data_IF_990786507342
#
_entry.id   IF_990786507342
#
_cell.length_a   1.000
_cell.length_b   1.000
_cell.length_c   1.000
_cell.angle_alpha   90.00
_cell.angle_beta   90.00
_cell.angle_gamma   90.00
#
_symmetry.space_group_name_H-M   'P 1'
#
loop_
_entity.id
_entity.type
_entity.pdbx_description
1 polymer ?
#
# COMPACT_ATOMS: atom_id res chain seq x y z
N UNK A 1 24.69 -20.78 -4.06
CA UNK A 1 23.39 -19.38 -2.92
C UNK A 1 22.73 -18.75 -3.55
N UNK A 2 22.85 -17.99 -4.55
CA UNK A 2 21.99 -16.96 -5.16
C UNK A 2 20.99 -18.32 -5.99
N UNK A 3 21.38 -18.99 -6.91
CA UNK A 3 20.71 -19.99 -8.18
C UNK A 3 19.86 -21.19 -6.92
N UNK A 4 19.97 -20.77 -5.92
CA UNK A 4 19.66 -21.93 -4.84
C UNK A 4 18.52 -21.83 -4.33
N UNK A 5 18.79 -20.46 -3.31
CA UNK A 5 17.38 -19.92 -2.63
C UNK A 5 16.18 -18.93 -4.08
N UNK A 6 16.55 -19.43 -5.24
CA UNK A 6 15.82 -18.41 -6.27
C UNK A 6 15.26 -20.28 -7.08
N UNK A 7 15.72 -20.92 -6.98
CA UNK A 7 14.84 -22.46 -7.50
C UNK A 7 15.48 -23.73 -7.02
N UNK A 8 16.48 -23.53 -5.99
CA UNK A 8 16.86 -24.72 -5.28
C UNK A 8 15.52 -25.29 -4.87
N UNK A 9 15.21 -26.56 -4.59
CA UNK A 9 14.46 -27.74 -4.08
C UNK A 9 14.43 -27.49 -2.40
N UNK A 10 13.49 -27.73 -1.90
CA UNK A 10 13.11 -27.23 -0.50
C UNK A 10 14.15 -27.96 0.47
N UNK A 11 14.27 -29.09 0.59
CA UNK A 11 14.98 -29.50 0.85
C UNK A 11 16.93 -29.00 1.17
N UNK A 12 17.48 -29.01 -0.25
CA UNK A 12 18.69 -28.03 -0.13
C UNK A 12 18.76 -26.88 0.33
N UNK A 13 17.42 -26.11 -0.11
CA UNK A 13 17.55 -24.58 0.95
C UNK A 13 17.87 -24.57 2.10
N UNK A 14 17.53 -25.41 2.64
CA UNK A 14 16.66 -25.82 4.45
C UNK A 14 18.30 -25.68 4.71
N UNK A 15 18.21 -26.98 4.21
CA UNK A 15 20.28 -27.64 5.34
C UNK A 15 21.00 -26.58 4.56
N UNK A 16 21.21 -25.38 3.77
CA UNK A 16 22.15 -24.39 3.82
C UNK A 16 21.46 -23.11 4.27
N UNK A 17 20.18 -22.75 4.61
CA UNK A 17 19.47 -21.57 5.03
C UNK A 17 18.20 -22.00 5.94
N UNK A 18 18.68 -22.51 7.32
CA UNK A 18 17.35 -23.47 8.04
C UNK A 18 16.63 -21.89 8.54
N UNK A 19 17.19 -20.70 8.63
CA UNK A 19 16.57 -19.90 9.10
C UNK A 19 15.67 -19.16 7.67
N UNK A 20 15.39 -19.21 6.90
CA UNK A 20 14.93 -18.62 5.52
C UNK A 20 13.22 -19.07 5.60
N UNK A 21 12.52 -17.69 6.17
CA UNK A 21 11.05 -18.57 6.38
C UNK A 21 10.68 -17.19 5.46
N UNK A 22 9.57 -17.76 4.46
CA UNK A 22 8.95 -16.87 3.72
C UNK A 22 7.05 -17.47 3.98
N UNK A 23 6.52 -15.94 4.78
CA UNK A 23 4.99 -15.91 4.90
C UNK A 23 4.06 -14.47 4.43
N UNK A 24 3.06 -15.22 3.50
CA UNK A 24 2.13 -14.41 3.06
C UNK A 24 1.02 -15.02 4.17
N UNK A 25 0.14 -13.78 4.53
CA UNK A 25 -1.02 -13.65 5.55
C UNK A 25 -1.99 -12.51 4.69
N UNK A 26 -3.09 -13.30 4.30
CA UNK A 26 -4.30 -12.09 4.15
C UNK A 26 -5.46 -12.48 5.13
N UNK A 27 -5.22 -11.17 5.65
CA UNK A 27 -5.44 -10.55 7.04
C UNK A 27 -7.32 -9.67 5.84
N UNK A 28 -7.45 -9.63 4.87
CA UNK A 28 -8.61 -8.93 4.63
C UNK A 28 -9.95 -9.39 4.53
N UNK A 29 -11.18 -8.87 4.33
CA UNK A 29 -12.20 -9.37 4.86
C UNK A 29 -12.52 -10.71 6.05
N UNK A 30 -11.83 -10.55 7.07
CA UNK A 30 -11.89 -11.35 7.84
C UNK A 30 -13.53 -11.40 8.15
N UNK A 31 -14.44 -12.52 9.28
CA UNK A 31 -15.43 -12.57 9.34
C UNK A 31 -15.21 -13.47 10.70
N UNK A 32 -15.81 -12.68 11.90
CA UNK A 32 -15.89 -13.61 13.22
C UNK A 32 -14.48 -13.14 13.49
N UNK A 33 -14.17 -14.48 14.41
CA UNK A 33 -12.89 -14.72 15.21
C UNK A 33 -12.13 -15.21 14.09
N UNK A 34 -11.94 -14.91 12.87
CA UNK A 34 -10.81 -15.55 11.56
C UNK A 34 -9.58 -14.54 11.95
N UNK A 35 -8.51 -15.25 11.94
CA UNK A 35 -7.11 -14.59 12.03
C UNK A 35 -6.53 -14.20 10.75
N UNK A 36 -6.64 -14.93 9.65
CA UNK A 36 -6.47 -14.81 8.12
C UNK A 36 -7.24 -15.36 7.34
N UNK A 37 -8.01 -14.47 6.18
CA UNK A 37 -8.38 -15.50 5.32
C UNK A 37 -7.87 -16.33 4.18
N UNK A 38 -6.47 -15.97 4.19
CA UNK A 38 -5.48 -16.75 3.26
C UNK A 38 -4.24 -16.93 4.28
N UNK A 39 -3.29 -17.93 3.74
CA UNK A 39 -1.75 -18.39 4.39
C UNK A 39 -1.66 -19.12 3.59
N UNK A 40 -0.04 -18.67 2.82
CA UNK A 40 0.88 -19.55 2.67
C UNK A 40 2.40 -19.20 3.01
N UNK A 41 2.35 -20.41 3.64
CA UNK A 41 3.55 -20.55 4.65
C UNK A 41 4.02 -21.97 3.96
N UNK A 42 5.33 -22.53 4.88
CA UNK A 42 5.98 -23.19 3.64
C UNK A 42 5.49 -24.56 4.71
N UNK A 43 4.91 -25.38 3.91
CA UNK A 43 3.98 -26.86 4.77
C UNK A 43 4.63 -28.01 4.25
N UNK A 44 5.65 -28.10 2.94
CA UNK A 44 5.82 -29.20 2.44
C UNK A 44 5.35 -29.45 1.00
N UNK A 45 3.96 -29.07 0.84
CA UNK A 45 3.20 -28.91 -0.56
C UNK A 45 3.73 -28.31 -1.91
N UNK A 46 4.70 -27.41 -1.83
CA UNK A 46 5.34 -26.89 -2.70
C UNK A 46 6.90 -26.60 -2.55
N UNK A 47 7.85 -26.16 -3.21
CA UNK A 47 9.60 -25.98 -3.42
C UNK A 47 9.44 -24.58 -2.91
N UNK A 48 10.08 -24.51 -1.46
CA UNK A 48 10.47 -23.19 -0.91
C UNK A 48 11.59 -22.39 -1.21
N UNK A 49 11.11 -21.86 -2.61
CA UNK A 49 12.32 -21.11 -3.52
C UNK A 49 11.66 -20.06 -3.37
N UNK A 50 12.25 -18.50 -3.57
CA UNK A 50 11.89 -17.21 -4.06
C UNK A 50 11.01 -17.61 -5.31
N UNK A 51 10.84 -17.96 -6.52
CA UNK A 51 10.98 -18.19 -7.53
C UNK A 51 9.09 -18.62 -7.00
N UNK A 52 9.01 -19.25 -6.91
CA UNK A 52 7.34 -19.77 -6.39
C UNK A 52 7.12 -18.75 -5.39
N UNK A 53 7.68 -18.76 -4.25
CA UNK A 53 7.08 -17.65 -3.71
C UNK A 53 6.50 -16.39 -4.41
N UNK A 54 7.42 -15.66 -5.41
CA UNK A 54 7.02 -14.38 -5.58
C UNK A 54 5.83 -15.05 -6.57
N UNK A 55 5.53 -16.25 -7.63
CA UNK A 55 4.73 -16.48 -8.17
C UNK A 55 3.47 -16.97 -7.47
N UNK A 56 3.55 -17.25 -6.45
CA UNK A 56 2.07 -17.30 -5.67
C UNK A 56 1.59 -16.39 -5.15
N UNK A 57 2.78 -15.55 -4.40
CA UNK A 57 1.85 -14.34 -3.80
C UNK A 57 1.88 -12.80 -4.27
N UNK A 58 2.81 -12.75 -5.64
CA UNK A 58 2.00 -11.53 -6.71
C UNK A 58 0.86 -11.56 -6.77
N UNK A 59 0.55 -12.51 -8.09
CA UNK A 59 -0.80 -12.84 -8.12
C UNK A 59 -2.05 -12.49 -7.58
N UNK A 60 -2.15 -12.85 -5.81
CA UNK A 60 -2.98 -12.50 -4.67
C UNK A 60 -2.64 -11.01 -4.51
N UNK A 61 -1.59 -10.61 -3.95
CA UNK A 61 -1.51 -8.54 -3.74
C UNK A 61 -1.94 -7.96 -4.74
N UNK A 62 -1.92 -8.54 -6.40
CA UNK A 62 -2.38 -7.63 -7.97
C UNK A 62 -3.99 -7.90 -8.10
N UNK A 63 -4.88 -9.08 -7.34
CA UNK A 63 -5.85 -8.96 -7.96
C UNK A 63 -6.97 -8.24 -7.66
N UNK A 64 -6.52 -7.90 -6.07
CA UNK A 64 -7.41 -6.63 -5.81
C UNK A 64 -7.72 -5.49 -6.57
N UNK A 65 -6.39 -4.84 -6.99
CA UNK A 65 -5.85 -3.89 -7.36
C UNK A 65 -7.01 -3.60 -8.22
N UNK A 66 -7.43 -2.01 -8.10
CA UNK A 66 -8.40 -1.79 -9.01
C UNK A 66 -7.69 -2.14 -10.59
N UNK A 67 -8.08 -2.41 -11.74
CA UNK A 67 -8.26 -2.20 -13.30
C UNK A 67 -9.10 -1.22 -13.94
N UNK A 68 -8.41 -0.27 -13.97
CA UNK A 68 -9.39 0.67 -14.78
C UNK A 68 -9.15 0.19 -16.61
N UNK A 69 -10.08 0.03 -17.21
CA UNK A 69 -10.47 -0.98 -18.76
C UNK A 69 -9.34 0.01 -19.71
N UNK A 70 -8.81 -0.09 -19.77
CA UNK A 70 -7.51 0.66 -20.83
C UNK A 70 -7.09 -0.45 -21.56
N UNK A 71 -7.35 -0.43 -23.00
CA UNK A 71 -7.26 -1.22 -24.45
C UNK A 71 -5.94 -0.63 -24.93
N UNK A 72 -5.07 -1.50 -25.87
CA UNK A 72 -3.95 -1.32 -26.59
C UNK A 72 -3.92 -1.92 -27.94
N UNK A 73 -5.22 -1.61 -28.73
CA UNK A 73 -5.26 -2.08 -29.50
C UNK A 73 -6.49 -2.64 -29.16
N UNK A 74 -6.49 -4.25 -29.53
CA UNK A 74 -7.71 -4.98 -29.56
C UNK A 74 -6.60 -5.71 -28.14
N UNK A 75 -5.86 -5.75 -27.72
CA UNK A 75 -5.45 -6.15 -26.55
C UNK A 75 -5.69 -5.26 -24.93
N UNK A 76 -6.32 -6.08 -24.56
CA UNK A 76 -6.62 -5.56 -22.85
C UNK A 76 -5.23 -5.46 -22.12
N UNK A 77 -5.28 -4.49 -21.49
CA UNK A 77 -4.08 -4.07 -20.25
C UNK A 77 -4.22 -3.80 -19.41
N UNK A 78 -4.18 -4.84 -18.52
CA UNK A 78 -4.00 -5.52 -17.29
C UNK A 78 -3.17 -4.99 -16.02
N UNK A 79 -2.24 -4.73 -16.99
CA UNK A 79 -1.04 -4.18 -16.02
C UNK A 79 -0.47 -2.53 -15.71
N UNK A 80 -1.09 -2.65 -14.97
CA UNK A 80 -1.27 -1.10 -13.92
C UNK A 80 0.13 -0.67 -13.79
N UNK A 81 0.56 0.59 -13.45
CA UNK A 81 1.84 1.11 -12.82
C UNK A 81 1.42 0.60 -11.74
N UNK A 82 0.26 0.74 -10.90
CA UNK A 82 0.02 0.16 -9.33
C UNK A 82 0.97 -1.39 -9.13
N UNK A 83 0.29 -2.01 -10.27
CA UNK A 83 0.98 -3.75 -10.72
C UNK A 83 2.21 -3.34 -10.68
N UNK A 84 2.98 -2.95 -11.23
CA UNK A 84 4.19 -2.83 -11.55
C UNK A 84 4.71 -2.90 -10.32
N UNK A 85 4.49 -1.67 -9.17
CA UNK A 85 4.81 -1.08 -8.47
C UNK A 85 4.38 -1.93 -7.16
N UNK A 86 4.06 -3.15 -7.11
CA UNK A 86 3.64 -4.06 -6.57
C UNK A 86 5.03 -4.75 -6.54
N UNK A 87 4.99 -5.13 -7.92
CA UNK A 87 5.84 -6.24 -7.97
C UNK A 87 7.64 -5.55 -7.77
N UNK A 88 7.65 -4.36 -7.90
CA UNK A 88 8.93 -3.34 -7.45
C UNK A 88 9.19 -3.55 -6.04
N UNK A 89 8.33 -3.36 -5.39
CA UNK A 89 7.72 -3.30 -3.86
C UNK A 89 8.27 -4.78 -3.49
N UNK A 90 7.97 -5.83 -3.90
CA UNK A 90 8.03 -7.66 -3.54
C UNK A 90 9.73 -7.83 -4.33
N UNK A 91 9.90 -7.23 -5.10
CA UNK A 91 11.55 -7.77 -5.31
C UNK A 91 12.47 -6.84 -4.57
N UNK A 92 12.09 -5.67 -4.58
CA UNK A 92 13.17 -4.75 -3.15
C UNK A 92 12.87 -5.35 -1.98
N UNK A 93 12.19 -6.32 -1.26
CA UNK A 93 12.10 -6.72 -0.43
C UNK A 93 12.89 -7.74 -0.10
N UNK A 94 12.94 -8.77 -1.02
CA UNK A 94 14.06 -9.73 -1.51
C UNK A 94 15.73 -9.51 -1.56
N UNK A 95 15.61 -8.04 -2.58
CA UNK A 95 16.93 -8.12 -2.90
C UNK A 95 17.98 -7.13 -1.97
N UNK A 96 17.10 -6.99 -1.37
CA UNK A 96 17.33 -6.06 0.31
C UNK A 96 17.83 -6.89 1.21
N UNK A 97 16.80 -7.66 1.31
CA UNK A 97 16.69 -8.50 2.54
C UNK A 97 18.17 -9.17 3.03
N UNK A 98 18.30 -8.97 4.23
CA UNK A 98 19.63 -10.05 4.77
C UNK A 98 19.56 -11.59 5.10
N UNK A 99 19.47 -12.29 4.10
CA UNK A 99 19.18 -13.51 4.17
C UNK A 99 19.98 -14.80 5.14
N UNK A 100 20.86 -14.21 5.62
CA UNK A 100 21.95 -14.78 6.40
C UNK A 100 21.23 -14.38 8.47
N UNK A 101 20.42 -13.79 8.34
CA UNK A 101 20.04 -13.30 9.54
C UNK A 101 18.90 -14.00 10.24
N UNK A 102 18.54 -14.88 10.70
CA UNK A 102 17.08 -15.13 11.59
C UNK A 102 16.40 -14.12 11.46
N UNK A 103 15.69 -14.68 10.13
CA UNK A 103 14.85 -13.42 9.45
C UNK A 103 13.03 -14.46 8.44
N UNK A 104 12.53 -13.62 8.85
CA UNK A 104 11.10 -14.02 7.72
C UNK A 104 11.25 -12.75 7.00
N UNK A 105 10.87 -13.22 5.58
CA UNK A 105 10.09 -12.42 4.18
C UNK A 105 8.86 -12.25 4.53
N UNK A 106 7.89 -11.72 5.00
CA UNK A 106 6.49 -11.22 5.63
C UNK A 106 5.88 -10.78 4.18
N UNK A 107 4.74 -11.10 3.75
CA UNK A 107 3.89 -10.28 2.75
C UNK A 107 2.85 -10.31 3.74
N UNK A 108 1.89 -9.24 4.41
CA UNK A 108 0.85 -9.04 5.08
C UNK A 108 -0.56 -8.19 4.08
N UNK A 109 -1.42 -8.77 4.07
CA UNK A 109 -2.14 -8.24 3.07
C UNK A 109 -3.72 -7.59 4.21
N UNK A 110 -4.27 -6.26 4.29
CA UNK A 110 -5.13 -5.84 4.91
C UNK A 110 -6.52 -5.59 3.74
N UNK A 111 -7.52 -5.01 4.20
CA UNK A 111 -8.16 -4.38 3.82
C UNK A 111 -7.75 -2.83 2.78
N UNK A 112 -6.59 -2.23 3.27
CA UNK A 112 -6.89 -1.05 2.92
C UNK A 112 -5.15 -0.81 3.08
N UNK A 113 -4.33 -1.76 2.80
CA UNK A 113 -2.80 -1.48 2.76
C UNK A 113 -2.01 -3.14 2.16
N UNK A 114 -1.17 -3.15 1.71
CA UNK A 114 0.13 -4.10 2.20
C UNK A 114 1.48 -4.02 2.97
N UNK A 115 1.58 -4.61 3.32
CA UNK A 115 3.08 -4.64 4.07
C UNK A 115 3.85 -5.82 3.93
N UNK A 116 5.08 -5.45 3.28
CA UNK A 116 6.12 -5.86 2.95
C UNK A 116 7.30 -5.92 4.02
N UNK A 117 7.88 -7.09 4.49
CA UNK A 117 8.69 -6.90 5.75
C UNK A 117 10.08 -7.61 5.54
N UNK A 118 11.29 -7.63 5.64
CA UNK A 118 12.30 -8.29 5.11
C UNK A 118 13.15 -7.74 6.45
N UNK A 119 14.17 -9.13 6.52
CA UNK A 119 15.08 -9.07 7.59
C UNK A 119 16.44 -8.01 7.05
N UNK A 120 16.88 -7.64 8.14
CA UNK A 120 18.14 -6.86 7.98
C UNK A 120 17.54 -4.94 8.45
N UNK A 121 18.56 -4.25 7.71
CA UNK A 121 18.46 -3.42 7.89
C UNK A 121 19.05 -2.38 6.47
N UNK A 122 18.42 -0.58 6.45
CA UNK A 122 18.74 -0.05 5.28
C UNK A 122 20.20 0.19 4.81
N UNK A 123 20.46 -0.02 3.49
CA UNK A 123 21.92 0.30 3.22
C UNK A 123 22.05 1.70 2.89
N UNK A 124 21.14 2.56 2.70
CA UNK A 124 21.22 3.79 2.61
C UNK A 124 20.71 4.48 3.37
N UNK A 125 20.75 6.15 3.41
CA UNK A 125 19.70 6.94 4.24
C UNK A 125 18.26 6.77 3.47
N UNK A 126 17.53 7.09 4.36
CA UNK A 126 15.75 6.65 3.92
C UNK A 126 15.27 7.58 2.92
N UNK A 127 16.05 9.15 3.33
CA UNK A 127 15.72 10.22 2.33
C UNK A 127 16.18 10.07 0.57
N UNK A 128 17.33 9.39 0.60
CA UNK A 128 18.36 9.06 -0.38
C UNK A 128 17.54 7.85 -1.26
N UNK A 129 16.47 6.79 -0.20
CA UNK A 129 15.94 5.65 -1.05
C UNK A 129 14.72 6.59 -1.61
N UNK A 130 14.05 7.41 -1.13
CA UNK A 130 12.67 8.25 -1.82
C UNK A 130 13.42 9.06 -2.63
N UNK A 131 14.73 9.74 -2.77
CA UNK A 131 15.35 10.76 -3.97
C UNK A 131 15.49 9.82 -4.90
N UNK A 132 15.67 8.43 -4.94
CA UNK A 132 16.18 7.57 -6.18
C UNK A 132 17.44 7.67 -6.48
N UNK A 133 18.42 7.34 -7.74
CA UNK A 133 19.36 7.95 -8.45
C UNK A 133 20.27 6.42 -8.06
N UNK A 134 20.13 6.75 -6.80
CA UNK A 134 21.44 5.79 -6.32
C UNK A 134 20.53 4.38 -5.37
N UNK A 135 21.28 3.24 -5.66
CA UNK A 135 20.55 1.64 -5.06
C UNK A 135 22.21 0.40 -4.71
N UNK A 136 21.83 0.25 -3.74
CA UNK A 136 22.82 -0.32 -2.74
C UNK A 136 22.27 -2.05 -2.75
N UNK A 137 21.40 -2.96 -3.67
CA UNK A 137 21.13 -3.82 -3.14
C UNK A 137 21.97 -4.86 -2.42
N UNK A 138 21.71 -5.89 -1.37
CA UNK A 138 21.81 -6.82 -0.60
C UNK A 138 22.54 -7.83 -1.30
N UNK A 139 21.59 -8.77 -2.53
CA UNK A 139 21.49 -9.77 -3.72
C UNK A 139 21.77 -9.25 -5.01
N UNK A 140 22.76 -8.60 -4.73
CA UNK A 140 22.94 -7.94 -6.56
C UNK A 140 22.21 -9.44 -7.43
N UNK A 141 22.60 -10.69 -7.38
CA UNK A 141 23.15 -11.77 -8.14
C UNK A 141 21.51 -12.17 -8.25
N UNK A 142 21.35 -12.20 -6.92
CA UNK A 142 19.17 -12.49 -7.23
C UNK A 142 18.50 -11.52 -7.52
N UNK A 143 18.67 -10.14 -7.74
CA UNK A 143 18.36 -8.64 -8.57
C UNK A 143 18.48 -9.09 -10.15
N UNK A 144 19.81 -9.36 -10.52
CA UNK A 144 20.11 -9.73 -11.82
C UNK A 144 19.01 -10.81 -12.47
N UNK A 145 18.96 -12.08 -11.41
CA UNK A 145 17.73 -13.18 -12.05
C UNK A 145 16.42 -12.72 -12.34
N UNK A 146 16.21 -11.86 -11.26
CA UNK A 146 14.44 -11.62 -11.45
C UNK A 146 14.54 -10.74 -12.40
N UNK A 147 15.77 -9.73 -13.09
CA UNK A 147 15.58 -8.66 -13.76
C UNK A 147 15.09 -9.64 -15.23
N UNK A 148 16.26 -10.71 -15.06
CA UNK A 148 15.66 -11.95 -16.15
C UNK A 148 14.45 -12.36 -16.68
N UNK A 149 13.93 -12.49 -15.29
CA UNK A 149 12.77 -13.13 -15.82
C UNK A 149 11.67 -12.08 -15.62
N UNK A 150 11.83 -10.65 -15.72
CA UNK A 150 10.62 -9.67 -16.10
C UNK A 150 10.26 -9.15 -15.03
N UNK A 151 11.03 -9.43 -13.49
CA UNK A 151 10.82 -8.48 -12.07
C UNK A 151 11.99 -7.63 -11.71
N UNK A 152 11.49 -6.58 -11.79
CA UNK A 152 12.04 -5.11 -11.58
C UNK A 152 12.29 -3.98 -12.48
N UNK A 153 12.92 -3.25 -12.10
CA UNK A 153 12.84 -1.83 -13.57
C UNK A 153 14.70 -1.85 -13.26
N UNK A 154 15.21 -0.74 -14.04
CA UNK A 154 16.47 -0.14 -14.14
C UNK A 154 17.28 0.21 -12.40
N UNK A 155 18.40 -0.53 -12.75
CA UNK A 155 19.02 0.53 -11.07
C UNK A 155 18.93 1.78 -10.93
N UNK A 156 18.57 1.89 -9.38
CA UNK A 156 18.12 3.29 -8.97
C UNK A 156 16.57 4.40 -9.39
N UNK A 157 15.82 3.63 -9.71
CA UNK A 157 14.60 3.71 -10.08
C UNK A 157 13.52 2.86 -9.58
N UNK A 158 13.70 1.82 -9.20
CA UNK A 158 13.09 1.17 -8.40
C UNK A 158 12.00 2.08 -7.27
N UNK A 159 12.41 2.29 -5.94
CA UNK A 159 11.33 3.10 -5.19
C UNK A 159 10.79 4.20 -5.73
N UNK A 160 11.43 5.18 -6.47
CA UNK A 160 9.99 6.09 -7.17
C UNK A 160 9.48 5.64 -7.87
N UNK A 161 9.61 4.80 -8.75
CA UNK A 161 8.57 3.80 -9.21
C UNK A 161 7.21 3.52 -8.60
N UNK A 162 7.32 3.31 -7.88
CA UNK A 162 6.41 2.88 -6.23
C UNK A 162 5.94 4.11 -6.08
N UNK A 163 6.70 5.17 -5.69
CA UNK A 163 6.00 6.52 -5.02
C UNK A 163 5.04 7.19 -6.36
N UNK A 164 5.81 6.76 -7.50
CA UNK A 164 5.04 7.37 -8.83
C UNK A 164 3.82 7.29 -8.83
N UNK A 165 3.83 5.67 -8.99
CA UNK A 165 2.34 4.69 -9.03
C UNK A 165 1.67 5.02 -7.83
N UNK A 166 1.60 5.27 -6.80
CA UNK A 166 0.95 4.95 -5.34
C UNK A 166 0.08 6.53 -5.59
N UNK A 167 0.69 8.10 -6.34
CA UNK A 167 0.87 9.38 -6.31
C UNK A 167 -0.30 9.30 -7.62
N UNK A 168 -0.62 8.69 -8.70
CA UNK A 168 -1.15 8.54 -9.61
C UNK A 168 -2.37 8.45 -9.31
N UNK A 169 -2.41 7.62 -8.26
CA UNK A 169 -3.76 7.29 -7.51
C UNK A 169 -4.29 8.02 -6.85
N UNK A 170 -3.10 9.04 -6.18
CA UNK A 170 -3.54 9.40 -4.91
C UNK A 170 -3.84 8.96 -3.51
N UNK A 171 -3.26 7.79 -3.66
CA UNK A 171 -3.20 6.86 -2.52
C UNK A 171 -2.27 7.52 -1.13
N UNK A 172 -1.78 7.59 -0.17
CA UNK A 172 -1.01 7.73 0.99
C UNK A 172 0.52 7.51 0.19
N UNK A 173 1.08 8.01 0.01
CA UNK A 173 2.65 8.17 0.15
C UNK A 173 3.23 6.63 0.86
N UNK A 174 3.82 6.10 0.21
CA UNK A 174 4.40 4.81 0.42
C UNK A 174 5.26 4.80 1.92
N UNK A 175 5.47 3.91 2.70
CA UNK A 175 6.20 4.57 4.51
C UNK A 175 7.13 3.14 4.48
N UNK A 176 8.30 3.60 4.21
CA UNK A 176 9.70 2.89 4.40
C UNK A 176 10.62 3.02 5.85
N UNK A 177 9.77 1.96 7.05
CA UNK A 177 10.17 1.81 8.02
C UNK A 177 11.54 0.96 8.66
N UNK A 178 12.06 1.05 8.96
CA UNK A 178 13.29 0.46 9.52
C UNK A 178 12.96 0.20 11.42
N UNK A 179 13.21 -0.73 11.63
CA UNK A 179 13.14 -1.41 13.38
C UNK A 179 14.49 -1.71 13.45
N UNK A 180 15.67 -0.94 14.14
CA UNK A 180 16.94 -1.46 14.38
C UNK A 180 17.00 -2.92 15.34
N UNK A 181 15.80 -2.89 16.65
CA UNK A 181 15.56 -3.67 17.33
C UNK A 181 14.94 -4.88 17.43
N UNK A 182 14.84 -5.45 15.61
CA UNK A 182 14.24 -6.53 15.65
C UNK A 182 14.91 -6.80 14.09
N UNK A 183 15.92 -5.93 13.69
CA UNK A 183 16.42 -6.18 12.14
C UNK A 183 15.75 -6.62 11.01
N UNK A 184 14.83 -5.27 11.06
CA UNK A 184 13.59 -5.65 10.13
C UNK A 184 13.68 -4.40 9.74
N UNK A 185 12.88 -4.33 8.42
CA UNK A 185 12.79 -3.03 7.70
C UNK A 185 11.34 -3.51 6.58
N UNK A 186 10.10 -2.60 7.00
CA UNK A 186 8.74 -2.30 6.72
C UNK A 186 8.53 -1.57 5.39
N UNK A 187 8.17 -2.40 4.25
CA UNK A 187 7.15 -1.03 3.39
C UNK A 187 5.69 -1.06 3.52
N UNK A 188 4.99 -0.24 3.78
CA UNK A 188 3.69 -0.24 4.05
C UNK A 188 3.33 0.33 2.44
N UNK A 189 2.38 -0.19 2.37
CA UNK A 189 2.00 0.34 0.51
C UNK A 189 0.27 0.28 1.00
N UNK A 190 -0.59 1.85 1.38
CA UNK A 190 -1.59 2.40 1.54
C UNK A 190 -2.56 1.82 0.24
N UNK A 191 -4.25 0.95 -0.15
CA UNK A 191 -4.69 0.93 -1.40
C UNK A 191 -6.15 1.54 -0.82
N UNK A 192 -6.31 2.36 -1.35
CA UNK A 192 -7.44 3.84 -1.26
C UNK A 192 -7.26 4.42 0.49
N UNK A 193 -7.53 5.40 -0.26
CA UNK A 193 -8.16 6.63 0.80
C UNK A 193 -9.12 5.90 1.78
N UNK A 194 -8.81 4.80 2.36
CA UNK A 194 -9.85 4.61 3.81
C UNK A 194 -8.56 5.40 5.03
N UNK A 195 -8.49 6.86 4.76
CA UNK A 195 -8.20 7.55 5.97
C UNK A 195 -8.78 7.13 7.43
N UNK A 196 -8.14 6.49 7.53
CA UNK A 196 -7.66 6.43 9.15
C UNK A 196 -7.11 7.75 9.53
N UNK A 197 -7.64 8.80 9.33
CA UNK A 197 -7.28 10.30 10.27
C UNK A 197 -5.59 9.75 11.51
N UNK A 198 -5.11 9.16 11.26
CA UNK A 198 -4.11 9.56 12.42
C UNK A 198 -3.93 11.01 12.33
N UNK A 199 -4.01 11.91 13.66
CA UNK A 199 -4.39 13.10 14.32
C UNK A 199 -2.77 13.77 13.95
N UNK A 200 -2.52 13.50 13.01
CA UNK A 200 -1.17 14.49 12.06
C UNK A 200 -1.60 15.16 10.80
N UNK A 201 -2.22 14.47 9.61
CA UNK A 201 -2.16 15.17 8.72
C UNK A 201 -3.16 16.42 8.06
N UNK A 202 -3.78 17.08 9.60
CA UNK A 202 -4.35 17.94 9.86
C UNK A 202 -3.22 19.50 9.80
N UNK A 203 -2.11 19.20 10.30
CA UNK A 203 -1.68 20.27 10.77
C UNK A 203 -0.47 21.58 9.44
N UNK A 204 -1.20 20.85 8.27
CA UNK A 204 -0.60 22.00 7.28
C UNK A 204 -1.73 22.54 6.49
N UNK A 205 -3.15 22.20 6.42
CA UNK A 205 -4.03 22.74 5.56
C UNK A 205 -5.53 23.10 6.76
N UNK A 206 -5.68 22.85 8.11
CA UNK A 206 -6.78 22.79 8.82
C UNK A 206 -6.53 23.56 9.99
N UNK A 207 -5.28 24.90 9.82
CA UNK A 207 -5.35 25.73 10.84
C UNK A 207 -6.58 26.34 10.94
N UNK A 208 -7.48 26.61 10.63
CA UNK A 208 -8.38 27.35 10.95
C UNK A 208 -9.92 26.39 10.53
N UNK A 209 -9.87 25.03 10.70
CA UNK A 209 -11.44 24.29 10.67
C UNK A 209 -11.48 23.49 11.70
N UNK A 210 -12.84 23.57 12.43
CA UNK A 210 -13.30 23.06 13.57
C UNK A 210 -13.43 21.53 13.27
N UNK A 211 -13.28 20.97 14.70
CA UNK A 211 -13.31 19.20 14.87
C UNK A 211 -14.58 19.00 13.66
N UNK A 212 -15.72 19.47 14.29
CA UNK A 212 -17.02 19.50 13.34
C UNK A 212 -17.30 20.03 11.99
N UNK A 213 -16.40 20.95 11.22
CA UNK A 213 -16.51 21.09 9.99
C UNK A 213 -15.33 19.90 9.31
N UNK A 214 -14.65 19.38 9.72
CA UNK A 214 -13.90 18.45 9.81
C UNK A 214 -14.63 16.73 9.46
N UNK A 215 -15.71 16.88 10.43
CA UNK A 215 -16.36 15.79 10.11
C UNK A 215 -17.66 15.97 9.07
N UNK A 216 -18.35 17.04 9.17
CA UNK A 216 -18.86 17.12 8.12
C UNK A 216 -18.60 17.52 6.61
N UNK A 217 -16.97 17.56 6.64
CA UNK A 217 -16.56 17.21 4.96
C UNK A 217 -16.46 15.75 4.68
N UNK A 218 -15.98 14.83 6.08
CA UNK A 218 -15.72 13.60 5.69
C UNK A 218 -17.19 13.09 5.21
N UNK A 219 -18.47 13.39 6.11
CA UNK A 219 -19.81 12.98 5.58
C UNK A 219 -19.95 13.11 3.96
N UNK A 220 -19.37 14.17 3.69
CA UNK A 220 -19.86 14.98 2.23
C UNK A 220 -18.99 14.09 1.65
N UNK A 221 -18.01 13.70 2.17
CA UNK A 221 -17.33 12.77 1.21
C UNK A 221 -17.30 11.50 1.11
N UNK A 222 -18.10 10.93 1.80
CA UNK A 222 -18.50 9.47 2.03
C UNK A 222 -20.02 9.05 1.19
N UNK A 223 -20.78 10.29 1.27
CA UNK A 223 -21.62 10.34 0.86
C UNK A 223 -22.23 11.94 -0.11
N UNK A 224 -22.03 12.21 -1.23
CA UNK A 224 -22.04 13.86 -1.91
C UNK A 224 -23.52 13.70 -1.60
N UNK A 225 -24.66 13.38 -1.44
CA UNK A 225 -25.89 13.04 -1.07
C UNK A 225 -26.82 13.66 0.36
N UNK A 226 -25.66 13.27 1.29
CA UNK A 226 -26.11 13.60 2.36
C UNK A 226 -27.06 14.81 2.99
N UNK A 227 -27.93 14.63 3.48
CA UNK A 227 -28.79 16.07 4.28
C UNK A 227 -28.17 16.12 5.08
N UNK A 228 -28.73 17.85 5.67
CA UNK A 228 -28.45 18.28 6.58
C UNK A 228 -29.51 17.73 7.92
N UNK A 229 -30.08 16.71 7.46
CA UNK A 229 -30.96 16.22 8.76
C UNK A 229 -29.93 15.02 9.36
N UNK A 230 -29.58 14.11 8.08
CA UNK A 230 -29.06 13.31 8.73
C UNK A 230 -27.50 13.04 9.35
N UNK A 231 -26.71 14.67 8.67
CA UNK A 231 -25.79 15.12 9.45
C UNK A 231 -26.11 15.58 11.05
N UNK A 232 -26.81 16.06 11.39
CA UNK A 232 -27.74 16.94 12.22
C UNK A 232 -27.73 15.49 13.45
N UNK A 233 -28.04 14.13 12.92
CA UNK A 233 -28.51 13.27 13.76
C UNK A 233 -27.17 12.32 13.25
N UNK A 234 -26.25 12.21 12.95
CA UNK A 234 -24.88 11.90 12.64
C UNK A 234 -23.68 12.45 14.26
N UNK A 235 -23.92 13.79 13.97
CA UNK A 235 -23.13 14.55 14.87
C UNK A 235 -23.77 14.70 16.31
N UNK A 236 -24.91 13.97 16.33
CA UNK A 236 -25.47 15.21 17.61
C UNK A 236 -25.95 16.64 17.67
N UNK A 237 -25.88 16.94 16.86
CA UNK A 237 -25.65 18.67 17.14
C UNK A 237 -27.30 19.24 15.81
N UNK A 238 -27.66 20.44 16.34
CA UNK A 238 -28.69 20.73 15.65
C UNK A 238 -28.73 20.95 14.14
N UNK A 239 -29.47 21.36 13.03
CA UNK A 239 -29.82 21.25 11.94
C UNK A 239 -28.70 22.77 12.11
N UNK A 240 -29.43 23.81 12.19
CA UNK A 240 -29.11 24.84 12.22
C UNK A 240 -27.81 25.32 12.70
N UNK A 241 -26.60 24.35 13.70
CA UNK A 241 -25.38 24.53 13.19
C UNK A 241 -24.61 23.92 12.34
N UNK A 242 -25.30 22.81 11.69
CA UNK A 242 -24.29 22.16 10.47
C UNK A 242 -24.64 22.79 9.38
N UNK A 243 -25.75 23.96 9.03
CA UNK A 243 -25.81 24.82 8.14
C UNK A 243 -25.12 26.09 8.38
N UNK A 244 -24.56 26.49 9.35
CA UNK A 244 -23.79 27.74 9.60
C UNK A 244 -22.28 27.10 9.52
N UNK A 245 -22.00 25.44 9.76
CA UNK A 245 -20.92 25.12 9.36
C UNK A 245 -20.74 24.92 8.21
N UNK A 246 -21.43 24.51 6.89
CA UNK A 246 -21.89 24.40 5.98
C UNK A 246 -21.63 25.70 5.13
N UNK A 247 -22.38 26.73 5.52
CA UNK A 247 -22.23 27.62 4.76
C UNK A 247 -20.30 28.82 4.95
N UNK A 248 -20.27 28.57 5.97
CA UNK A 248 -18.68 28.58 6.57
C UNK A 248 -17.98 27.93 5.69
N UNK A 249 -17.94 26.76 5.36
CA UNK A 249 -17.34 25.92 4.36
C UNK A 249 -17.31 26.51 2.94
N UNK A 250 -18.49 26.65 2.60
CA UNK A 250 -18.72 27.56 0.96
C UNK A 250 -18.29 28.75 0.89
N UNK A 251 -18.32 29.69 2.13
CA UNK A 251 -17.60 31.12 2.04
C UNK A 251 -16.06 30.89 2.04
N UNK A 252 -15.42 29.66 2.62
CA UNK A 252 -13.96 29.25 2.72
C UNK A 252 -13.63 28.99 1.29
N UNK A 253 -14.62 28.47 0.51
CA UNK A 253 -14.32 28.05 -1.16
C UNK A 253 -14.11 26.56 -0.98
N UNK A 254 -14.41 25.94 0.21
CA UNK A 254 -13.98 24.67 0.24
C UNK A 254 -15.19 23.86 -0.34
N UNK A 255 -16.20 23.94 0.20
CA UNK A 255 -17.38 23.21 -0.39
C UNK A 255 -18.36 23.79 -1.47
N UNK A 256 -18.68 23.26 -2.45
CA UNK A 256 -19.99 23.98 -3.12
C UNK A 256 -20.87 22.37 -3.61
N UNK A 257 -21.97 23.50 -3.57
CA UNK A 257 -23.01 22.46 -4.16
C UNK A 257 -23.46 22.40 -5.70
N UNK A 258 -23.50 21.21 -6.46
CA UNK A 258 -23.97 21.59 -7.63
C UNK A 258 -25.16 20.70 -8.12
N UNK A 259 -26.08 21.60 -8.62
CA UNK A 259 -27.49 21.01 -9.14
C UNK A 259 -28.41 21.34 -8.58
N UNK A 260 -29.92 21.16 -8.34
CA UNK A 260 -30.84 21.59 -8.27
C UNK A 260 -31.10 21.09 -6.44
N UNK A 261 -32.59 21.75 -6.03
CA UNK A 261 -31.98 21.47 -4.11
C UNK A 261 -32.98 20.01 -3.92
N UNK A 262 -33.33 19.15 -4.98
CA UNK A 262 -33.69 18.05 -4.36
C UNK A 262 -32.87 16.99 -5.18
N UNK A 263 -32.05 16.99 -6.74
CA UNK A 263 -30.69 16.08 -6.93
C UNK A 263 -29.60 16.42 -6.37
N UNK A 264 -28.99 17.62 -6.19
CA UNK A 264 -28.21 18.28 -5.96
C UNK A 264 -26.53 17.50 -4.92
N UNK A 265 -25.87 17.57 -5.19
CA UNK A 265 -24.60 16.55 -4.33
C UNK A 265 -23.80 17.64 -3.66
N UNK A 266 -23.15 17.40 -2.78
CA UNK A 266 -21.99 18.34 -2.32
C UNK A 266 -20.48 17.86 -3.33
N UNK A 267 -19.88 18.53 -3.58
CA UNK A 267 -18.32 18.65 -3.99
C UNK A 267 -17.24 19.77 -3.51
N UNK A 268 -16.53 18.91 -3.08
CA UNK A 268 -15.03 19.72 -2.18
C UNK A 268 -14.13 19.85 -3.25
N UNK A 269 -13.96 21.75 -3.45
CA UNK A 269 -13.59 22.04 -4.30
C UNK A 269 -12.08 22.54 -4.25
N UNK A 270 -11.08 22.56 -2.62
CA UNK A 270 -9.70 23.24 -2.15
C UNK A 270 -9.75 22.37 -1.44
N UNK A 271 -8.40 21.22 -1.16
CA UNK A 271 -6.97 21.08 -0.76
C UNK A 271 -6.27 21.46 -1.01
#
# INVERSE_FOLDING_TARGET
IAGLLMFGKGLPVRERFDYLRMDYIDKSNLIGDQRYSDRLTYDGTWENNLFNFIRMVVPRLTRDIPRPFQMDGIIRKDDTPQHKAVREAFTNMIIHADLMLNGLLRVEKYDDRFVLSNPGLLKLPVEQIYAGGESKARNQRMQHMLRMIGYGENLGSGFPLILSAWNEKHWLKPELVEQPELMQVKLILHIENRVYVTKDVTKDVTKELTERQQIILEFMQADGTITISEMSQKTNVTERTIKRDIESLTEKGILSREGGRKEGRWVIRKI
#
